data_IF_433308496492
#
_entry.id   IF_433308496492
#
_cell.length_a   1.000
_cell.length_b   1.000
_cell.length_c   1.000
_cell.angle_alpha   90.00
_cell.angle_beta   90.00
_cell.angle_gamma   90.00
#
_symmetry.space_group_name_H-M   'P 1'
#
loop_
_entity.id
_entity.type
_entity.pdbx_description
1 polymer ?
#
# COMPACT_ATOMS: atom_id res chain seq x y z
N UNK A 1 19.77 6.74 -10.71
CA UNK A 1 18.91 5.66 -9.79
C UNK A 1 18.29 6.56 -8.11
N UNK A 2 19.45 7.66 -7.83
CA UNK A 2 19.04 7.61 -6.59
C UNK A 2 18.19 8.92 -6.41
N UNK A 3 18.04 9.62 -7.79
CA UNK A 3 16.87 10.53 -7.08
C UNK A 3 15.15 9.86 -7.78
N UNK A 4 15.21 8.72 -8.34
CA UNK A 4 13.92 7.83 -8.89
C UNK A 4 13.79 7.79 -6.97
N UNK A 5 14.64 7.20 -6.28
CA UNK A 5 14.46 6.75 -5.25
C UNK A 5 13.84 7.80 -4.35
N UNK A 6 14.62 8.72 -4.40
CA UNK A 6 14.28 10.03 -3.57
C UNK A 6 12.70 10.22 -3.72
N UNK A 7 12.36 10.27 -4.84
CA UNK A 7 10.82 10.84 -5.90
C UNK A 7 9.79 9.95 -5.23
N UNK A 8 10.21 8.73 -5.50
CA UNK A 8 9.15 7.75 -5.37
C UNK A 8 8.76 7.80 -3.66
N UNK A 9 10.03 7.69 -2.28
CA UNK A 9 9.59 7.84 -1.44
C UNK A 9 9.11 8.98 -0.78
N UNK A 10 9.20 10.19 -1.09
CA UNK A 10 8.36 11.49 -1.17
C UNK A 10 6.84 11.31 -1.53
N UNK A 11 6.69 10.45 -2.68
CA UNK A 11 5.59 10.61 -3.69
C UNK A 11 4.96 9.40 -2.20
N UNK A 12 5.37 8.59 -1.73
CA UNK A 12 4.84 7.66 -0.73
C UNK A 12 4.32 8.60 0.55
N UNK A 13 5.40 9.26 0.81
CA UNK A 13 4.74 9.91 2.09
C UNK A 13 4.00 11.30 1.82
N UNK A 14 3.70 11.71 0.87
CA UNK A 14 2.46 12.68 0.58
C UNK A 14 1.43 12.32 0.49
N UNK A 15 1.54 10.72 0.07
CA UNK A 15 0.17 10.02 -0.21
C UNK A 15 -0.43 9.51 1.04
N UNK A 16 0.74 9.28 1.90
CA UNK A 16 0.19 8.69 3.11
C UNK A 16 -0.13 9.61 3.89
N UNK A 17 0.27 10.96 4.14
CA UNK A 17 -0.02 12.35 4.81
C UNK A 17 -1.71 12.25 4.50
N UNK A 18 -1.54 12.48 3.06
CA UNK A 18 -3.47 13.21 2.60
C UNK A 18 -4.27 11.83 3.24
N UNK A 19 -3.85 10.77 2.90
CA UNK A 19 -4.64 9.58 3.69
C UNK A 19 -4.92 9.71 4.88
N UNK A 20 -4.11 10.04 5.64
CA UNK A 20 -3.64 9.84 7.52
C UNK A 20 -4.76 11.07 7.93
N UNK A 21 -5.36 12.50 6.81
CA UNK A 21 -6.08 13.36 7.53
C UNK A 21 -7.22 12.79 7.55
N UNK A 22 -7.70 11.32 6.70
CA UNK A 22 -9.35 11.09 6.56
C UNK A 22 -8.97 9.38 7.02
N UNK A 23 -7.87 8.98 8.02
CA UNK A 23 -7.86 7.80 8.20
C UNK A 23 -8.89 7.17 9.45
N UNK A 24 -9.51 8.21 10.11
CA UNK A 24 -10.35 7.08 10.61
C UNK A 24 -11.93 6.76 9.88
N UNK A 25 -12.52 8.02 8.80
CA UNK A 25 -12.89 7.63 7.85
C UNK A 25 -13.37 6.73 6.90
N UNK A 26 -12.31 6.23 6.59
CA UNK A 26 -11.54 5.12 5.41
C UNK A 26 -10.87 4.09 5.88
N UNK A 27 -10.28 3.97 7.13
CA UNK A 27 -9.24 3.18 7.07
C UNK A 27 -9.79 2.11 8.61
N UNK A 28 -10.59 2.74 8.94
CA UNK A 28 -10.88 1.72 10.34
C UNK A 28 -12.62 1.49 10.18
N UNK A 29 -13.01 0.44 11.45
CA UNK A 29 -14.77 0.25 11.35
C UNK A 29 -15.87 1.04 12.48
N UNK A 30 -14.85 2.21 12.63
CA UNK A 30 -15.46 3.65 13.20
C UNK A 30 -15.88 4.79 12.02
N UNK A 31 -15.20 4.34 10.84
CA UNK A 31 -15.62 5.73 10.15
C UNK A 31 -16.58 4.94 8.96
N UNK A 32 -16.83 5.45 7.57
CA UNK A 32 -17.81 5.04 7.04
C UNK A 32 -17.69 4.19 5.84
N UNK A 33 -16.22 3.84 6.09
CA UNK A 33 -15.90 2.39 5.12
C UNK A 33 -15.66 1.52 5.96
N UNK A 34 -16.05 0.68 6.58
CA UNK A 34 -16.82 -0.44 7.34
C UNK A 34 -15.73 -1.85 6.57
N UNK A 35 -14.98 -3.14 7.52
CA UNK A 35 -14.67 -3.94 6.81
C UNK A 35 -15.50 -4.59 6.12
N UNK A 36 -16.61 -4.59 6.34
CA UNK A 36 -18.01 -5.40 6.14
C UNK A 36 -18.22 -4.97 4.98
N UNK A 37 -18.57 -3.30 5.01
CA UNK A 37 -19.07 -3.20 3.32
C UNK A 37 -17.90 -3.32 2.61
N UNK A 38 -16.44 -3.15 2.47
CA UNK A 38 -15.57 -3.67 1.66
C UNK A 38 -15.58 -5.00 1.40
N UNK A 39 -15.92 -5.71 2.26
CA UNK A 39 -15.98 -7.06 1.72
C UNK A 39 -17.43 -7.22 0.69
N UNK A 40 -18.30 -6.67 1.34
CA UNK A 40 -19.68 -6.81 0.45
C UNK A 40 -19.38 -6.27 -1.36
N UNK A 41 -18.45 -5.15 -1.10
CA UNK A 41 -18.51 -4.40 -2.39
C UNK A 41 -17.24 -5.20 -3.25
N UNK A 42 -16.55 -6.03 -2.55
CA UNK A 42 -15.73 -6.70 -3.35
C UNK A 42 -16.09 -8.31 -3.29
N UNK A 43 -16.94 -8.43 -2.69
CA UNK A 43 -17.95 -9.89 -3.27
C UNK A 43 -19.03 -9.33 -4.58
N UNK A 44 -19.49 -8.20 -4.70
CA UNK A 44 -20.45 -8.11 -6.00
C UNK A 44 -19.37 -8.03 -6.80
N UNK A 45 -18.02 -7.78 -7.14
CA UNK A 45 -17.34 -7.44 -8.23
C UNK A 45 -16.75 -8.62 -8.86
N UNK A 46 -17.09 -10.05 -7.91
CA UNK A 46 -16.90 -12.00 -8.43
C UNK A 46 -18.19 -11.64 -9.99
N UNK A 47 -17.50 -12.22 -10.74
CA UNK A 47 -18.20 -12.60 -12.33
C UNK A 47 -19.18 -14.20 -11.25
N UNK A 48 -20.25 -13.88 -11.74
CA UNK A 48 -21.25 -14.96 -11.05
C UNK A 48 -20.97 -16.10 -12.55
N UNK A 49 -19.75 -16.97 -11.76
CA UNK A 49 -19.13 -18.09 -12.23
C UNK A 49 -19.74 -19.50 -11.14
N UNK A 50 -20.69 -20.34 -11.64
CA UNK A 50 -21.06 -21.15 -10.93
C UNK A 50 -20.40 -22.36 -10.33
N UNK A 51 -19.12 -22.04 -10.90
CA UNK A 51 -18.39 -23.57 -10.38
C UNK A 51 -17.05 -22.71 -10.42
N UNK A 52 -17.04 -22.01 -9.51
CA UNK A 52 -15.67 -21.23 -9.18
C UNK A 52 -15.38 -21.87 -7.90
N UNK A 53 -14.21 -22.93 -7.45
CA UNK A 53 -13.78 -23.08 -6.17
C UNK A 53 -13.75 -22.37 -5.12
N UNK A 54 -13.90 -22.57 -4.15
CA UNK A 54 -14.30 -22.25 -3.06
C UNK A 54 -12.85 -21.07 -2.95
N UNK A 55 -13.10 -19.54 -3.79
CA UNK A 55 -11.53 -19.23 -3.51
C UNK A 55 -11.22 -18.30 -2.55
N UNK A 56 -9.97 -18.71 -1.94
CA UNK A 56 -8.95 -17.36 -1.55
C UNK A 56 -9.34 -16.31 -1.87
N UNK A 57 -9.45 -15.23 -1.12
CA UNK A 57 -9.46 -13.87 -1.86
C UNK A 57 -8.44 -13.65 -2.98
N UNK A 58 -9.12 -13.35 -4.23
CA UNK A 58 -8.52 -13.59 -5.33
C UNK A 58 -7.48 -12.41 -5.34
N UNK A 59 -6.27 -12.58 -5.49
CA UNK A 59 -5.53 -11.74 -5.55
C UNK A 59 -5.52 -10.67 -6.85
N UNK A 60 -6.09 -9.62 -6.69
CA UNK A 60 -5.29 -8.70 -5.75
C UNK A 60 -5.66 -7.83 -4.55
N UNK A 61 -6.61 -8.11 -3.45
CA UNK A 61 -7.57 -7.97 -3.05
C UNK A 61 -7.10 -8.22 -1.21
N UNK A 62 -6.13 -8.50 -1.38
CA UNK A 62 -5.28 -9.19 0.27
C UNK A 62 -4.96 -8.02 0.58
N UNK A 63 -5.10 -7.53 1.77
CA UNK A 63 -4.52 -6.73 2.76
C UNK A 63 -4.49 -6.40 3.88
N UNK A 64 -2.96 -6.45 4.41
CA UNK A 64 -3.45 -6.19 5.91
C UNK A 64 -3.87 -5.34 6.95
N UNK A 65 -4.45 -4.46 5.91
CA UNK A 65 -5.62 -3.22 6.30
C UNK A 65 -6.63 -3.81 6.75
N UNK A 66 -6.77 -4.73 6.39
CA UNK A 66 -8.41 -5.62 6.57
C UNK A 66 -7.88 -6.56 7.68
N UNK A 67 -6.86 -6.81 8.53
CA UNK A 67 -7.05 -7.98 9.47
C UNK A 67 -7.87 -7.42 11.09
N UNK A 68 -7.44 -5.83 10.80
CA UNK A 68 -8.17 -5.76 12.05
C UNK A 68 -9.01 -3.84 11.45
N UNK A 69 -9.77 -3.68 12.18
CA UNK A 69 -10.60 -2.30 11.63
C UNK A 69 -10.25 -1.38 13.01
N UNK A 70 -9.14 -1.51 13.98
CA UNK A 70 -9.00 -0.61 15.20
C UNK A 70 -8.08 0.09 14.62
N UNK A 71 -8.44 1.81 15.27
CA UNK A 71 -7.64 2.91 14.53
C UNK A 71 -6.05 2.73 14.72
N UNK A 72 -5.81 2.16 15.86
CA UNK A 72 -4.29 1.74 16.45
C UNK A 72 -3.82 1.08 15.34
N UNK A 73 -3.69 -0.05 14.93
CA UNK A 73 -3.30 -1.30 13.70
C UNK A 73 -3.05 -0.14 12.53
N UNK A 74 -4.17 0.67 12.15
CA UNK A 74 -4.28 1.48 11.15
C UNK A 74 -2.95 2.13 11.27
N UNK A 75 -3.18 3.43 12.25
CA UNK A 75 -2.21 4.09 12.61
C UNK A 75 -0.68 3.41 12.82
N UNK A 76 -0.42 2.25 13.28
CA UNK A 76 0.29 1.39 13.19
C UNK A 76 0.87 1.18 11.91
N UNK A 77 0.42 0.91 10.58
CA UNK A 77 0.84 0.50 9.72
C UNK A 77 1.00 1.49 8.73
N UNK A 78 0.65 2.93 8.87
CA UNK A 78 1.04 3.58 8.11
C UNK A 78 1.87 4.61 8.84
N UNK A 79 2.27 4.57 10.10
CA UNK A 79 3.61 4.65 10.19
C UNK A 79 4.80 4.07 10.06
N UNK A 80 4.51 2.19 10.05
CA UNK A 80 5.63 1.72 9.71
C UNK A 80 5.45 2.07 8.12
N UNK A 81 4.79 2.04 7.43
CA UNK A 81 4.65 2.69 6.21
C UNK A 81 5.91 3.93 5.70
N UNK A 82 5.42 4.69 6.40
CA UNK A 82 6.19 5.99 6.34
C UNK A 82 7.96 5.75 6.71
N UNK A 83 7.56 5.15 8.16
CA UNK A 83 9.56 5.14 8.37
C UNK A 83 9.82 4.30 7.23
N UNK A 84 9.39 2.98 6.98
CA UNK A 84 10.04 2.32 5.45
C UNK A 84 10.30 3.23 4.07
N UNK A 85 9.43 4.33 3.76
CA UNK A 85 9.45 4.86 2.90
C UNK A 85 10.79 5.85 3.19
N UNK A 86 10.67 6.36 4.38
CA UNK A 86 12.04 7.31 4.97
C UNK A 86 13.73 6.50 5.03
N UNK A 87 13.19 5.51 4.91
CA UNK A 87 14.84 4.33 4.65
C UNK A 87 14.78 4.18 3.59
N UNK A 88 14.10 4.05 2.77
CA UNK A 88 14.03 4.17 1.16
C UNK A 88 14.81 5.29 0.58
N UNK A 89 14.50 5.82 1.60
CA UNK A 89 15.06 7.53 0.97
C UNK A 89 16.30 7.81 1.49
N UNK A 90 16.30 7.46 2.26
CA UNK A 90 18.33 7.15 2.97
C UNK A 90 18.92 6.40 2.07
N UNK A 91 18.31 5.38 1.75
CA UNK A 91 19.01 4.34 0.97
C UNK A 91 19.62 2.92 1.51
N UNK A 92 18.72 2.68 2.62
CA UNK A 92 19.44 1.57 3.63
C UNK A 92 18.37 0.09 3.14
N UNK A 93 19.35 -0.80 2.90
CA UNK A 93 18.59 -2.41 2.38
C UNK A 93 17.61 -1.64 1.46
N UNK A 94 17.95 -0.65 0.08
CA UNK A 94 16.88 -0.68 -0.88
C UNK A 94 16.31 -1.52 -1.50
N UNK A 95 16.55 -2.77 -2.19
CA UNK A 95 15.82 -3.65 -2.70
C UNK A 95 14.93 -4.22 -2.00
N UNK A 96 15.02 -4.40 -0.85
CA UNK A 96 14.14 -4.75 0.32
C UNK A 96 13.25 -4.04 0.67
N UNK A 97 12.98 -2.54 0.99
CA UNK A 97 12.77 -1.89 1.56
C UNK A 97 11.89 -1.21 0.28
N UNK A 98 12.05 -1.80 -0.86
CA UNK A 98 11.31 -1.46 -2.68
C UNK A 98 10.15 -2.08 -2.35
N UNK A 99 10.55 -3.79 -1.94
CA UNK A 99 9.55 -4.43 -2.01
C UNK A 99 8.33 -4.07 -0.78
N UNK A 100 8.80 -3.94 0.51
CA UNK A 100 8.01 -3.96 2.06
C UNK A 100 7.18 -2.67 1.34
N UNK A 101 7.47 -1.67 0.78
CA UNK A 101 6.85 -0.46 0.76
C UNK A 101 5.66 -1.09 -0.69
N UNK A 102 6.11 -1.75 -1.81
CA UNK A 102 4.88 -1.94 -2.56
C UNK A 102 4.26 -2.75 -1.93
N UNK A 103 4.52 -3.98 -0.68
CA UNK A 103 3.37 -5.17 -0.25
C UNK A 103 2.23 -4.20 0.30
N UNK A 104 3.37 -2.86 1.69
CA UNK A 104 1.89 -2.31 2.38
C UNK A 104 1.14 -1.30 1.56
N UNK A 105 1.55 -0.82 0.26
CA UNK A 105 0.84 0.15 -0.78
C UNK A 105 0.07 -0.54 -1.13
N UNK A 106 0.22 -2.11 -1.87
CA UNK A 106 -1.33 -2.66 -2.36
C UNK A 106 -1.95 -2.95 -1.14
N UNK A 107 -1.90 -3.02 -0.15
CA UNK A 107 -2.53 -3.50 0.83
C UNK A 107 -3.32 -2.50 1.46
N UNK A 108 -2.79 -0.95 1.64
CA UNK A 108 -3.15 0.01 1.55
C UNK A 108 -4.61 0.37 0.70
N UNK A 109 -4.28 0.51 -0.60
CA UNK A 109 -5.29 -0.01 -1.77
C UNK A 109 -5.99 -0.67 -1.47
N UNK A 110 -6.17 -1.82 -1.47
CA UNK A 110 -6.89 -3.10 -1.49
C UNK A 110 -7.66 -2.68 -0.27
N UNK A 111 -7.51 -2.25 0.65
CA UNK A 111 -8.44 -1.85 1.92
C UNK A 111 -9.34 -0.27 1.31
N UNK A 112 -8.67 0.83 0.66
CA UNK A 112 -9.83 1.53 0.24
C UNK A 112 -9.94 1.64 -1.75
N UNK A 113 -10.23 0.84 -2.30
CA UNK A 113 -10.52 0.61 -3.62
C UNK A 113 -11.47 1.56 -4.14
N UNK A 114 -12.50 2.46 -3.48
CA UNK A 114 -13.09 3.32 -4.21
C UNK A 114 -12.47 4.92 -4.32
N UNK A 115 -11.37 5.06 -3.31
CA UNK A 115 -10.42 6.21 -3.17
C UNK A 115 -9.67 6.02 -4.55
N UNK A 116 -9.15 4.92 -4.70
CA UNK A 116 -7.87 4.75 -5.90
C UNK A 116 -8.18 5.60 -6.97
N UNK A 117 -6.98 6.31 -7.44
CA UNK A 117 -7.05 6.62 -8.63
C UNK A 117 -5.65 6.65 -9.64
N UNK A 118 -5.90 7.27 -10.78
CA UNK A 118 -4.40 7.01 -11.35
C UNK A 118 -3.16 7.06 -10.94
N UNK A 119 -3.05 7.84 -10.12
CA UNK A 119 -1.74 8.31 -9.30
C UNK A 119 -1.37 6.93 -8.66
N UNK A 120 -2.31 6.21 -7.86
CA UNK A 120 -2.09 5.22 -7.06
C UNK A 120 -1.63 4.36 -7.72
N UNK A 121 -1.88 3.87 -9.23
CA UNK A 121 -1.45 2.98 -9.99
C UNK A 121 -0.48 2.94 -10.39
N UNK A 122 -0.18 4.30 -10.78
CA UNK A 122 1.56 4.83 -10.93
C UNK A 122 2.39 4.46 -10.36
N UNK A 123 2.10 4.72 -9.24
CA UNK A 123 3.16 4.93 -7.90
C UNK A 123 3.41 3.20 -7.53
N UNK A 124 2.43 2.09 -7.21
CA UNK A 124 2.33 0.93 -7.33
C UNK A 124 3.51 0.40 -8.38
N UNK A 125 3.52 0.57 -9.88
CA UNK A 125 4.01 0.61 -11.04
C UNK A 125 5.50 0.65 -10.81
N UNK A 126 5.76 2.07 -10.18
CA UNK A 126 6.99 2.66 -10.09
C UNK A 126 7.23 1.83 -8.92
N UNK A 127 7.08 1.73 -7.89
CA UNK A 127 7.97 0.53 -6.84
C UNK A 127 7.95 -1.21 -7.56
N UNK A 128 6.79 -1.37 -8.42
CA UNK A 128 7.58 -2.31 -9.03
C UNK A 128 8.15 -2.51 -9.63
N UNK A 129 8.74 -1.98 -10.31
CA UNK A 129 9.88 -1.62 -11.79
C UNK A 129 11.19 -1.26 -11.02
N UNK A 130 10.84 -0.62 -9.80
CA UNK A 130 11.80 0.12 -8.72
C UNK A 130 12.45 -1.31 -8.11
N UNK A 131 12.35 -2.42 -7.97
CA UNK A 131 12.18 -3.64 -7.46
C UNK A 131 13.92 -4.32 -8.36
N UNK A 132 13.48 -4.32 -9.40
CA UNK A 132 14.60 -4.55 -10.40
C UNK A 132 15.66 -3.55 -10.90
N UNK A 133 15.77 -2.66 -10.56
CA UNK A 133 16.14 -1.02 -10.54
C UNK A 133 17.64 -1.09 -9.86
N UNK A 134 18.90 -1.16 -9.75
CA UNK A 134 20.01 -1.13 -9.46
C UNK A 134 19.96 0.34 -8.16
N UNK A 135 19.16 0.32 -7.18
CA UNK A 135 18.58 1.57 -6.83
C UNK A 135 19.22 2.23 -5.66
N UNK A 136 20.11 1.01 -5.53
CA UNK A 136 21.67 1.20 -4.17
C UNK A 136 22.69 1.38 -4.70
N UNK A 137 22.88 1.84 -6.22
CA UNK A 137 24.11 1.63 -7.11
C UNK A 137 24.84 3.24 -6.14
N UNK A 138 24.25 4.53 -6.36
CA UNK A 138 24.84 5.71 -6.02
C UNK A 138 24.04 6.20 -4.87
N UNK A 139 24.92 7.09 -3.82
CA UNK A 139 24.66 8.10 -2.86
C UNK A 139 22.98 6.85 -1.70
N UNK A 140 23.72 6.04 -1.63
CA UNK A 140 23.25 4.66 -0.49
C UNK A 140 23.82 4.34 0.37
N UNK A 141 23.09 4.19 1.27
CA UNK A 141 24.17 3.48 2.76
C UNK A 141 24.55 1.63 2.44
N UNK A 142 24.22 1.33 1.73
CA UNK A 142 23.89 0.32 0.86
C UNK A 142 25.27 -0.41 0.04
N UNK A 143 26.77 0.72 0.64
CA UNK A 143 27.80 0.51 -0.35
C UNK A 143 28.56 -0.80 0.48
#
# INVERSE_FOLDING_TARGET
MAIFRIVVGVLILIDLYDRSLYLTDFYTDDGFLTRALVNDYLGQMKPPVEDAIPSTMPWPFWSFHLLSGDVWVAQMLFGLQALLAILLIIGWKTRLLTVLNWLLLISLHARNPIVLNSGDTILRMMLFWGIFLPLGRHWSFDR
#
